data_IF_507031883200
#
_entry.id   IF_507031883200
#
_cell.length_a   1.000
_cell.length_b   1.000
_cell.length_c   1.000
_cell.angle_alpha   90.00
_cell.angle_beta   90.00
_cell.angle_gamma   90.00
#
_symmetry.space_group_name_H-M   'P 1'
#
loop_
_entity.id
_entity.type
_entity.pdbx_description
1 polymer ?
#
# COMPACT_ATOMS: atom_id res chain seq x y z
N UNK A 1 13.00 32.35 -47.05
CA UNK A 1 13.35 30.96 -47.47
C UNK A 1 13.02 29.51 -46.49
N UNK A 2 12.03 29.26 -46.38
CA UNK A 2 12.01 27.69 -47.13
C UNK A 2 13.04 27.00 -46.90
N UNK A 3 12.68 25.63 -46.08
CA UNK A 3 11.77 24.71 -46.42
C UNK A 3 11.54 23.80 -44.88
N UNK A 4 10.36 22.93 -45.03
CA UNK A 4 10.16 21.80 -44.89
C UNK A 4 10.43 21.39 -43.51
N UNK A 5 9.40 20.64 -42.86
CA UNK A 5 8.22 19.74 -43.32
C UNK A 5 9.11 18.03 -42.87
N UNK A 6 8.40 17.18 -41.68
CA UNK A 6 7.82 15.76 -42.06
C UNK A 6 6.83 15.62 -41.39
N UNK A 7 6.13 14.77 -41.58
CA UNK A 7 4.75 14.62 -41.25
C UNK A 7 4.45 12.96 -41.59
N UNK A 8 3.77 12.02 -40.93
CA UNK A 8 3.63 10.85 -40.93
C UNK A 8 3.42 10.32 -39.57
N UNK A 9 2.83 9.42 -38.80
CA UNK A 9 1.48 8.62 -40.08
C UNK A 9 0.76 7.87 -39.04
N UNK A 10 -1.24 8.56 -38.99
CA UNK A 10 -1.40 7.83 -38.21
C UNK A 10 -2.08 6.53 -38.93
N UNK A 11 -2.67 5.65 -38.20
CA UNK A 11 -2.47 4.25 -38.30
C UNK A 11 -4.13 4.15 -37.36
N UNK A 12 -5.29 4.28 -38.02
CA UNK A 12 -6.92 4.02 -37.58
C UNK A 12 -6.63 2.78 -37.99
N UNK A 13 -7.18 1.85 -36.65
CA UNK A 13 -8.09 0.55 -36.90
C UNK A 13 -9.48 0.38 -36.89
N UNK A 14 -9.92 0.23 -38.42
CA UNK A 14 -11.41 0.21 -38.05
C UNK A 14 -11.71 -1.55 -38.56
N UNK A 15 -12.17 -1.93 -37.83
CA UNK A 15 -12.91 -3.77 -38.09
C UNK A 15 -14.01 -3.39 -38.07
N UNK A 16 -14.65 -4.32 -39.10
CA UNK A 16 -15.97 -4.77 -39.50
C UNK A 16 -17.09 -4.58 -37.88
N UNK A 17 -18.27 -4.32 -38.17
CA UNK A 17 -19.34 -5.56 -38.05
C UNK A 17 -19.70 -6.35 -39.17
N UNK A 18 -19.73 -7.65 -38.12
CA UNK A 18 -21.15 -8.45 -39.34
C UNK A 18 -21.77 -8.81 -37.90
N UNK A 19 -23.42 -8.69 -38.19
CA UNK A 19 -24.47 -9.32 -37.44
C UNK A 19 -24.43 -11.08 -38.15
N UNK A 20 -24.39 -11.64 -37.00
CA UNK A 20 -25.40 -12.87 -37.78
C UNK A 20 -26.51 -13.24 -36.82
N UNK A 21 -27.29 -13.95 -37.78
CA UNK A 21 -28.64 -14.44 -37.45
C UNK A 21 -28.81 -15.58 -36.63
N UNK A 22 -29.65 -15.96 -35.42
CA UNK A 22 -29.63 -17.31 -34.96
C UNK A 22 -30.48 -18.23 -36.12
N UNK A 23 -30.53 -19.35 -35.71
CA UNK A 23 -31.90 -20.16 -35.44
C UNK A 23 -31.83 -20.84 -34.29
N UNK A 24 -33.32 -21.42 -34.03
CA UNK A 24 -33.95 -21.68 -33.03
C UNK A 24 -34.26 -23.36 -33.64
N UNK A 25 -34.72 -24.16 -32.54
CA UNK A 25 -34.99 -25.27 -32.78
C UNK A 25 -35.82 -25.41 -31.80
N UNK A 26 -36.88 -26.17 -32.33
CA UNK A 26 -38.33 -26.64 -31.52
C UNK A 26 -38.38 -27.75 -30.59
N UNK A 27 -39.24 -27.38 -29.65
CA UNK A 27 -39.74 -28.77 -28.79
C UNK A 27 -40.02 -30.33 -29.10
N UNK A 28 -39.57 -30.99 -29.01
CA UNK A 28 -40.62 -32.19 -28.33
C UNK A 28 -40.25 -33.27 -27.06
N UNK A 29 -40.78 -33.36 -26.81
CA UNK A 29 -42.00 -34.44 -26.77
C UNK A 29 -41.20 -35.43 -26.15
N UNK A 30 -41.67 -36.26 -24.53
CA UNK A 30 -41.18 -36.85 -23.35
C UNK A 30 -41.52 -38.45 -23.88
N UNK A 31 -40.43 -39.18 -22.99
CA UNK A 31 -41.33 -40.35 -22.13
C UNK A 31 -40.74 -41.39 -21.25
N UNK A 32 -41.28 -41.49 -20.54
CA UNK A 32 -40.31 -42.22 -19.38
C UNK A 32 -39.53 -43.61 -19.98
N UNK A 33 -38.20 -43.69 -18.60
CA UNK A 33 -37.85 -45.16 -18.54
C UNK A 33 -36.83 -45.22 -17.30
N UNK A 34 -37.28 -45.31 -16.21
CA UNK A 34 -36.32 -45.97 -14.80
C UNK A 34 -35.00 -46.10 -15.18
N UNK A 35 -34.15 -46.18 -14.49
CA UNK A 35 -32.78 -46.37 -14.19
C UNK A 35 -33.07 -48.14 -13.63
N UNK A 36 -32.75 -49.44 -14.56
CA UNK A 36 -32.61 -50.48 -14.03
C UNK A 36 -31.11 -50.53 -12.99
N UNK A 37 -31.43 -51.09 -11.88
CA UNK A 37 -30.01 -51.35 -10.78
C UNK A 37 -29.34 -52.06 -11.72
N UNK A 38 -27.93 -51.79 -11.64
CA UNK A 38 -26.99 -52.78 -12.05
C UNK A 38 -25.92 -53.07 -11.04
N UNK A 39 -26.07 -54.76 -11.18
CA UNK A 39 -25.39 -55.33 -9.99
C UNK A 39 -23.82 -54.80 -9.47
N UNK A 40 -23.64 -55.31 -7.91
CA UNK A 40 -22.03 -55.50 -7.07
C UNK A 40 -21.62 -56.03 -8.18
N UNK A 41 -20.67 -55.43 -8.23
CA UNK A 41 -19.27 -56.11 -9.18
C UNK A 41 -18.30 -55.01 -8.50
N UNK A 42 -17.48 -55.24 -8.35
CA UNK A 42 -15.95 -54.95 -8.22
C UNK A 42 -16.28 -52.99 -7.18
N UNK A 43 -16.05 -53.19 -5.95
CA UNK A 43 -16.14 -52.25 -5.13
C UNK A 43 -14.46 -51.99 -5.12
N UNK A 44 -13.61 -52.90 -5.55
CA UNK A 44 -11.80 -53.06 -5.18
C UNK A 44 -11.06 -51.76 -6.04
N UNK A 45 -11.48 -51.87 -7.10
CA UNK A 45 -10.61 -51.19 -8.01
C UNK A 45 -11.14 -49.76 -7.90
N UNK A 46 -12.74 -49.46 -7.82
CA UNK A 46 -13.02 -48.01 -8.01
C UNK A 46 -12.16 -47.39 -6.85
N UNK A 47 -12.21 -47.67 -5.84
CA UNK A 47 -11.40 -46.99 -4.38
C UNK A 47 -9.86 -46.90 -4.85
N UNK A 48 -9.10 -47.08 -5.54
CA UNK A 48 -7.85 -47.61 -6.10
C UNK A 48 -7.71 -46.29 -6.81
N UNK A 49 -8.65 -46.12 -7.93
CA UNK A 49 -8.26 -44.74 -8.95
C UNK A 49 -8.87 -43.92 -8.58
N UNK A 50 -9.66 -43.91 -7.58
CA UNK A 50 -10.63 -42.85 -6.71
C UNK A 50 -9.07 -42.21 -5.67
N UNK A 51 -8.48 -43.11 -5.12
CA UNK A 51 -7.70 -42.60 -4.32
C UNK A 51 -6.24 -42.29 -4.74
N UNK A 52 -6.02 -42.41 -5.83
CA UNK A 52 -5.03 -41.98 -7.04
C UNK A 52 -5.35 -40.66 -7.39
N UNK A 53 -6.33 -40.45 -7.92
CA UNK A 53 -7.32 -38.95 -9.00
C UNK A 53 -7.13 -38.42 -7.42
N UNK A 54 -7.50 -38.65 -6.58
CA UNK A 54 -7.46 -37.49 -4.86
C UNK A 54 -5.80 -37.13 -5.04
N UNK A 55 -4.90 -38.18 -5.14
CA UNK A 55 -3.82 -37.50 -4.61
C UNK A 55 -3.31 -36.74 -5.94
N UNK A 56 -3.16 -37.43 -6.96
CA UNK A 56 -2.98 -36.46 -8.14
C UNK A 56 -3.67 -35.12 -8.06
N UNK A 57 -4.92 -35.25 -7.93
CA UNK A 57 -6.07 -33.49 -7.84
C UNK A 57 -5.16 -32.73 -6.67
N UNK A 58 -4.57 -33.29 -5.31
CA UNK A 58 -3.80 -32.77 -4.39
C UNK A 58 -2.57 -32.80 -4.86
N UNK A 59 -2.10 -32.81 -5.60
CA UNK A 59 -0.65 -32.50 -5.79
C UNK A 59 -0.70 -31.79 -7.08
N UNK A 60 -1.76 -31.31 -7.52
CA UNK A 60 -2.03 -30.49 -9.29
C UNK A 60 -2.98 -29.41 -8.46
N UNK A 61 -3.02 -29.25 -7.08
CA UNK A 61 -3.52 -28.24 -6.13
C UNK A 61 -2.91 -27.50 -5.38
N UNK A 62 -1.56 -28.07 -5.31
CA UNK A 62 -0.80 -26.84 -4.42
C UNK A 62 -0.56 -25.88 -4.98
N UNK A 63 -1.30 -25.04 -5.10
CA UNK A 63 -1.51 -23.43 -5.47
C UNK A 63 -0.36 -22.80 -4.22
N UNK A 64 0.63 -22.55 -5.05
CA UNK A 64 1.95 -22.06 -4.27
C UNK A 64 1.47 -20.41 -3.92
N UNK A 65 1.35 -20.36 -2.36
CA UNK A 65 1.04 -19.67 -1.97
C UNK A 65 1.46 -18.38 -2.41
N UNK A 66 1.25 -17.14 -2.37
CA UNK A 66 1.78 -15.78 -3.32
C UNK A 66 2.91 -15.31 -2.35
N UNK A 67 4.19 -14.93 -2.96
CA UNK A 67 5.35 -14.53 -2.38
C UNK A 67 4.64 -13.14 -1.41
N UNK A 68 4.82 -12.93 -0.21
CA UNK A 68 4.18 -12.23 0.55
C UNK A 68 5.08 -11.03 1.17
N UNK A 69 5.38 -9.70 1.09
CA UNK A 69 6.37 -8.66 1.64
C UNK A 69 5.20 -7.69 2.55
N UNK A 70 5.89 -7.69 4.13
CA UNK A 70 6.01 -6.40 4.81
C UNK A 70 6.83 -5.66 4.97
N UNK A 71 6.52 -4.44 4.53
CA UNK A 71 7.34 -3.37 4.36
C UNK A 71 7.23 -1.97 5.69
N UNK A 72 8.09 -1.62 5.56
CA UNK A 72 7.87 0.19 6.29
C UNK A 72 9.26 0.79 5.34
N UNK A 73 8.51 2.05 5.93
CA UNK A 73 9.78 3.54 5.60
C UNK A 73 10.21 4.22 6.41
N UNK A 74 11.90 4.80 6.68
CA UNK A 74 12.43 5.30 7.83
C UNK A 74 13.13 6.28 6.97
N UNK A 75 12.75 7.59 6.77
CA UNK A 75 13.47 8.62 5.94
C UNK A 75 13.31 10.00 6.88
N UNK A 76 14.88 10.42 6.38
CA UNK A 76 15.34 12.19 6.92
C UNK A 76 15.05 12.06 8.51
N UNK A 77 15.73 10.67 9.07
CA UNK A 77 15.21 10.60 11.04
C UNK A 77 14.43 11.30 11.72
N UNK A 78 13.35 11.26 11.22
CA UNK A 78 11.89 11.74 11.98
C UNK A 78 11.96 10.95 13.35
N UNK A 79 12.39 9.87 13.51
CA UNK A 79 12.10 8.74 14.27
C UNK A 79 13.08 8.12 14.76
N UNK A 80 13.24 7.01 15.49
CA UNK A 80 13.61 5.67 15.56
C UNK A 80 13.07 4.48 14.95
N UNK A 81 13.62 3.75 14.37
CA UNK A 81 12.73 2.14 13.96
C UNK A 81 11.91 1.73 15.30
N UNK A 82 11.30 1.31 15.22
CA UNK A 82 10.44 0.16 16.37
C UNK A 82 10.72 -1.35 15.96
N UNK A 83 10.94 -1.77 17.04
CA UNK A 83 11.49 -3.58 17.24
C UNK A 83 9.88 -4.19 17.79
N UNK A 84 9.01 -3.95 17.44
CA UNK A 84 7.59 -4.60 17.90
C UNK A 84 7.68 -5.74 17.48
N UNK A 85 7.59 -7.05 18.26
CA UNK A 85 7.16 -8.40 17.94
C UNK A 85 6.47 -8.61 17.15
N UNK A 86 7.27 -9.20 16.18
CA UNK A 86 6.05 -9.79 14.51
C UNK A 86 6.21 -11.37 14.23
N UNK A 87 5.63 -11.97 14.51
CA UNK A 87 5.11 -13.20 13.66
C UNK A 87 5.80 -13.64 13.08
N UNK A 88 6.57 -14.16 12.49
CA UNK A 88 7.45 -14.62 11.21
C UNK A 88 6.39 -15.95 10.32
N UNK A 89 6.83 -15.71 9.19
CA UNK A 89 6.00 -17.16 8.49
C UNK A 89 7.11 -17.21 7.12
N UNK A 90 6.82 -18.62 7.22
CA UNK A 90 7.44 -19.15 5.63
C UNK A 90 6.82 -18.04 4.52
N UNK A 91 7.76 -17.60 3.52
CA UNK A 91 7.10 -16.71 1.99
C UNK A 91 6.52 -15.55 2.29
N UNK A 92 7.12 -15.19 3.75
CA UNK A 92 6.98 -13.79 4.03
C UNK A 92 8.10 -12.73 4.31
N UNK A 93 8.40 -12.13 3.46
CA UNK A 93 9.67 -11.05 3.10
C UNK A 93 9.55 -9.61 4.21
N UNK A 94 10.86 -9.11 4.75
CA UNK A 94 10.01 -8.41 5.69
C UNK A 94 11.47 -7.21 4.94
N UNK A 95 10.93 -5.91 5.03
CA UNK A 95 11.94 -4.68 4.45
C UNK A 95 11.77 -3.20 5.06
N UNK A 96 12.77 -2.73 5.32
CA UNK A 96 12.90 -1.23 5.47
C UNK A 96 13.87 -0.46 4.70
N UNK A 97 13.10 0.61 4.40
CA UNK A 97 13.70 1.48 2.98
C UNK A 97 14.39 2.51 4.22
N UNK A 98 15.54 2.92 3.94
CA UNK A 98 16.02 3.84 4.97
C UNK A 98 16.84 4.78 3.80
N UNK A 99 17.14 5.90 4.38
CA UNK A 99 17.98 7.29 3.59
C UNK A 99 19.28 6.56 4.69
N UNK A 100 18.93 6.25 5.45
CA UNK A 100 20.37 6.16 7.29
C UNK A 100 20.78 4.93 7.02
N UNK A 101 22.24 4.96 6.35
CA UNK A 101 23.31 4.25 6.21
C UNK A 101 23.69 3.28 7.52
N UNK A 102 23.57 3.76 8.73
CA UNK A 102 23.46 3.25 9.58
C UNK A 102 22.45 1.92 10.97
N UNK A 103 21.27 2.81 9.89
CA UNK A 103 20.21 2.13 10.44
C UNK A 103 20.37 0.51 9.97
N UNK A 104 20.05 -0.09 11.54
CA UNK A 104 20.56 -1.97 11.13
C UNK A 104 19.07 -2.43 12.04
N UNK A 105 18.73 -4.03 11.87
CA UNK A 105 17.49 -4.15 12.50
C UNK A 105 17.95 -5.59 12.43
N UNK A 106 17.48 -6.49 13.64
CA UNK A 106 17.34 -7.82 13.63
C UNK A 106 15.89 -8.31 13.19
N UNK A 107 14.77 -7.47 12.96
CA UNK A 107 13.56 -7.83 12.18
C UNK A 107 13.47 -7.49 10.55
N UNK A 108 13.79 -6.52 10.10
CA UNK A 108 13.59 -5.93 8.44
C UNK A 108 15.06 -5.75 8.15
N UNK A 109 15.32 -6.20 6.98
CA UNK A 109 15.70 -6.61 5.91
C UNK A 109 15.86 -4.93 5.83
N UNK A 110 17.16 -4.08 5.78
CA UNK A 110 17.41 -2.80 5.44
C UNK A 110 17.39 -2.78 4.04
N UNK A 111 16.94 -1.70 2.91
CA UNK A 111 17.18 -1.24 1.79
C UNK A 111 17.24 -0.12 1.92
N UNK A 112 18.90 0.31 1.62
CA UNK A 112 19.36 1.71 1.15
C UNK A 112 18.46 2.46 0.09
N UNK A 113 17.74 3.50 0.18
CA UNK A 113 17.54 4.31 -0.79
C UNK A 113 18.35 4.84 -2.15
N UNK A 114 18.53 4.62 -3.04
CA UNK A 114 19.06 5.54 -4.07
C UNK A 114 19.19 7.10 -3.61
N UNK A 115 20.04 8.10 -3.82
CA UNK A 115 20.13 9.56 -3.44
C UNK A 115 19.01 10.32 -3.98
N UNK A 116 17.89 11.14 -3.22
CA UNK A 116 16.98 11.57 -4.12
C UNK A 116 16.89 13.94 -3.12
N UNK A 117 16.53 13.84 -4.60
CA UNK A 117 16.01 15.40 -4.22
C UNK A 117 15.06 15.76 -3.30
N UNK A 118 13.99 14.88 -3.10
CA UNK A 118 12.52 14.80 -2.61
C UNK A 118 12.59 14.81 -1.10
N UNK A 119 12.13 15.99 -0.50
CA UNK A 119 11.96 15.64 0.93
C UNK A 119 11.84 14.59 1.66
N UNK A 120 12.31 14.09 2.86
CA UNK A 120 12.15 12.92 3.43
C UNK A 120 10.61 12.04 3.24
N UNK A 121 9.73 13.22 3.63
CA UNK A 121 7.95 12.41 3.77
C UNK A 121 7.64 12.21 2.20
N UNK A 122 8.03 12.72 1.17
CA UNK A 122 7.72 12.54 -0.10
C UNK A 122 8.73 11.22 -0.66
N UNK A 123 9.94 10.94 -0.10
CA UNK A 123 10.67 10.38 -0.16
C UNK A 123 10.37 9.01 0.23
N UNK A 124 9.93 9.06 1.74
CA UNK A 124 9.13 7.66 2.09
C UNK A 124 7.65 7.48 1.46
N UNK A 125 7.44 8.42 0.64
CA UNK A 125 5.36 8.23 -0.09
C UNK A 125 6.03 7.61 -1.22
N UNK A 126 7.18 7.77 -1.50
CA UNK A 126 8.05 7.22 -3.11
C UNK A 126 7.59 5.37 -2.83
N UNK A 127 8.13 4.49 -1.57
CA UNK A 127 8.27 3.32 -1.80
C UNK A 127 6.88 2.97 -0.98
N UNK A 128 5.97 3.55 -0.07
CA UNK A 128 5.09 3.30 0.50
C UNK A 128 3.54 2.96 -0.28
N UNK A 129 3.71 4.10 -1.85
CA UNK A 129 3.04 3.91 -2.35
C UNK A 129 3.02 3.02 -3.83
N UNK A 130 4.52 2.27 -4.01
CA UNK A 130 4.65 1.98 -5.43
C UNK A 130 5.22 0.76 -4.98
N UNK A 131 5.09 -0.47 -3.78
CA UNK A 131 5.40 -1.74 -3.67
C UNK A 131 5.49 -2.62 -5.21
N UNK A 132 4.78 -2.15 -6.23
CA UNK A 132 4.57 -3.34 -7.44
C UNK A 132 5.81 -2.58 -8.11
N UNK A 133 6.90 -1.49 -7.99
CA UNK A 133 8.10 -1.08 -8.54
C UNK A 133 8.94 -1.85 -7.41
N UNK A 134 8.85 -1.67 -6.38
CA UNK A 134 10.58 -2.13 -5.23
C UNK A 134 9.93 -3.91 -5.44
N UNK A 135 9.00 -4.53 -5.75
CA UNK A 135 8.50 -5.88 -5.13
C UNK A 135 7.89 -6.71 -6.20
N UNK A 136 8.48 -6.47 -7.45
CA UNK A 136 7.79 -7.24 -8.46
C UNK A 136 7.62 -8.60 -8.66
N UNK A 137 8.34 -9.01 -7.85
CA UNK A 137 8.10 -10.67 -7.51
C UNK A 137 7.50 -11.35 -6.11
N UNK A 138 6.55 -9.75 -5.91
CA UNK A 138 5.89 -10.50 -4.48
C UNK A 138 4.48 -10.00 -5.00
N UNK A 139 3.54 -10.62 -4.87
CA UNK A 139 1.94 -10.81 -5.19
C UNK A 139 1.82 -9.53 -3.97
N UNK A 140 1.76 -9.38 -2.39
CA UNK A 140 0.86 -9.40 -2.03
C UNK A 140 1.53 -8.67 -0.78
N UNK A 141 1.67 -7.26 -0.35
CA UNK A 141 2.31 -6.30 0.69
C UNK A 141 0.98 -5.80 1.68
N UNK A 142 1.81 -5.51 3.10
CA UNK A 142 1.47 -4.85 3.76
C UNK A 142 2.13 -3.78 4.10
N UNK A 143 1.66 -2.88 4.20
CA UNK A 143 2.61 -1.88 4.48
C UNK A 143 2.55 -1.25 6.04
N UNK A 144 2.94 -0.88 6.67
CA UNK A 144 3.39 -0.44 8.48
C UNK A 144 3.75 0.77 8.38
N UNK A 145 3.34 1.83 8.98
CA UNK A 145 3.75 2.79 9.66
C UNK A 145 4.47 2.31 11.06
N UNK A 146 5.48 2.96 10.99
CA UNK A 146 6.72 2.61 12.08
C UNK A 146 6.22 2.80 13.79
N UNK A 147 4.97 3.06 13.90
CA UNK A 147 3.66 3.09 15.14
C UNK A 147 3.07 1.93 15.50
N UNK A 148 3.26 1.13 14.23
CA UNK A 148 2.00 -0.16 14.09
C UNK A 148 2.95 -1.13 14.74
N UNK A 149 2.27 -1.83 15.96
CA UNK A 149 2.22 -3.41 16.23
C UNK A 149 0.95 -4.01 16.38
N UNK A 150 1.38 -5.27 15.39
CA UNK A 150 0.63 -6.39 15.16
C UNK A 150 0.18 -7.10 16.38
N UNK A 151 -1.20 -7.11 16.26
CA UNK A 151 -1.75 -7.87 17.38
C UNK A 151 -2.19 -9.72 16.63
N UNK A 152 -2.39 -9.64 15.50
CA UNK A 152 -2.25 -11.24 14.68
C UNK A 152 -1.11 -11.63 14.02
N UNK A 153 -0.91 -13.04 13.41
CA UNK A 153 0.30 -13.35 13.13
C UNK A 153 0.14 -12.45 11.42
N UNK A 154 1.52 -12.38 10.71
CA UNK A 154 1.13 -11.40 9.55
C UNK A 154 0.51 -12.55 8.52
N UNK A 155 0.88 -13.48 8.61
CA UNK A 155 0.25 -14.55 7.50
C UNK A 155 -1.34 -14.78 7.50
N UNK A 156 -1.82 -15.06 9.20
CA UNK A 156 -3.25 -14.87 9.65
C UNK A 156 -3.91 -13.20 8.45
N UNK A 157 -3.22 -12.15 8.69
CA UNK A 157 -3.64 -11.01 8.21
C UNK A 157 -4.26 -11.38 6.46
N UNK A 158 -2.90 -11.43 5.77
CA UNK A 158 -3.07 -11.78 4.59
C UNK A 158 -4.20 -12.59 4.46
N UNK A 159 -4.21 -14.09 4.90
CA UNK A 159 -5.21 -14.81 4.87
C UNK A 159 -6.52 -14.75 5.20
N UNK A 160 -6.84 -13.58 5.97
CA UNK A 160 -7.79 -13.25 6.59
C UNK A 160 -8.55 -12.03 5.58
N UNK A 161 -7.82 -10.77 5.44
CA UNK A 161 -8.08 -9.40 4.86
C UNK A 161 -7.57 -9.24 2.70
N UNK A 162 -7.15 -10.53 2.72
CA UNK A 162 -6.82 -10.51 1.51
C UNK A 162 -7.09 -11.78 0.93
N UNK A 163 -8.61 -12.42 1.10
CA UNK A 163 -9.16 -12.81 0.13
C UNK A 163 -9.24 -13.09 -1.37
N UNK A 164 -10.24 -13.90 -1.68
CA UNK A 164 -9.58 -13.79 -2.98
C UNK A 164 -9.77 -12.78 -4.08
N UNK A 165 -11.11 -11.77 -3.63
CA UNK A 165 -11.49 -10.70 -4.22
C UNK A 165 -11.00 -9.24 -3.93
N UNK A 166 -10.57 -9.45 -2.74
CA UNK A 166 -9.90 -8.26 -2.09
C UNK A 166 -8.48 -7.54 -2.75
N UNK A 167 -8.75 -6.77 -2.85
CA UNK A 167 -7.76 -6.07 -3.98
C UNK A 167 -6.76 -5.29 -2.72
N UNK A 168 -7.57 -4.31 -1.88
CA UNK A 168 -6.67 -2.93 -1.11
C UNK A 168 -7.72 -3.31 0.33
N UNK A 169 -7.40 -3.76 1.57
CA UNK A 169 -7.27 -3.34 2.97
C UNK A 169 -6.83 -2.41 3.31
N UNK A 170 -7.86 -1.56 4.22
CA UNK A 170 -7.38 -0.55 4.93
C UNK A 170 -8.35 -0.17 6.50
N UNK A 171 -7.77 0.71 7.07
CA UNK A 171 -9.02 1.02 8.09
C UNK A 171 -9.81 2.49 7.72
N UNK A 172 -11.04 2.72 8.07
CA UNK A 172 -11.64 4.13 8.31
C UNK A 172 -10.57 5.02 9.12
N UNK A 173 -10.89 6.20 8.32
CA UNK A 173 -10.14 6.94 9.74
C UNK A 173 -11.15 7.52 10.97
N UNK A 174 -10.38 7.06 11.94
CA UNK A 174 -11.02 7.41 13.56
C UNK A 174 -11.84 8.66 13.70
N UNK A 175 -11.36 9.68 13.07
CA UNK A 175 -11.89 11.48 13.64
C UNK A 175 -12.90 11.98 12.27
N UNK A 176 -12.97 11.44 11.03
CA UNK A 176 -13.15 12.44 9.75
C UNK A 176 -13.22 11.40 8.69
N UNK A 177 -14.06 11.78 7.78
CA UNK A 177 -14.77 10.82 6.76
C UNK A 177 -14.55 11.71 5.13
N UNK A 178 -13.78 12.90 5.40
CA UNK A 178 -13.89 14.14 4.55
C UNK A 178 -12.80 14.72 4.29
N UNK A 179 -11.92 14.44 3.08
CA UNK A 179 -10.63 15.20 2.73
C UNK A 179 -10.95 16.49 2.71
N UNK A 180 -11.65 17.44 2.58
CA UNK A 180 -11.95 18.80 2.85
C UNK A 180 -11.34 19.18 4.54
N UNK A 181 -12.63 18.32 5.06
CA UNK A 181 -12.13 18.38 6.73
C UNK A 181 -10.50 18.03 7.38
N UNK A 182 -10.18 17.23 6.39
CA UNK A 182 -8.81 16.80 6.75
C UNK A 182 -7.82 17.74 6.66
N UNK A 183 -8.14 18.20 5.14
CA UNK A 183 -7.04 19.93 4.46
C UNK A 183 -7.52 20.78 6.07
N UNK A 184 -8.73 21.15 6.25
CA UNK A 184 -8.56 21.71 7.23
C UNK A 184 -7.67 21.78 8.81
N UNK A 185 -7.67 20.21 8.98
CA UNK A 185 -7.09 19.52 10.21
C UNK A 185 -5.38 19.72 9.70
N UNK A 186 -5.22 19.49 8.57
CA UNK A 186 -4.01 19.68 8.25
C UNK A 186 -3.56 21.25 8.26
N UNK A 187 -3.91 21.86 8.11
CA UNK A 187 -3.57 23.64 8.14
C UNK A 187 -3.76 24.07 9.66
N UNK A 188 -4.47 23.60 10.23
CA UNK A 188 -4.92 24.13 11.46
C UNK A 188 -3.94 23.16 12.27
N UNK A 189 -3.07 21.60 12.26
CA UNK A 189 -1.79 21.55 12.90
C UNK A 189 -0.38 22.10 12.23
N UNK A 190 -0.75 22.09 11.40
CA UNK A 190 0.55 23.24 10.21
C UNK A 190 1.13 21.59 9.87
N UNK A 191 0.92 20.96 9.63
CA UNK A 191 1.07 19.57 8.64
C UNK A 191 1.88 19.83 7.34
N UNK A 192 0.84 20.82 7.09
CA UNK A 192 1.82 21.53 5.52
C UNK A 192 0.98 23.21 5.29
N UNK A 193 1.57 23.21 4.17
CA UNK A 193 1.42 24.85 4.21
C UNK A 193 0.11 25.20 3.15
N UNK A 194 -0.68 26.30 3.21
CA UNK A 194 -1.66 26.87 2.15
C UNK A 194 -1.73 26.82 0.86
N UNK A 195 -0.56 27.09 0.01
CA UNK A 195 0.27 27.21 -1.15
C UNK A 195 0.21 25.85 -1.13
N UNK A 196 0.37 24.55 -0.73
CA UNK A 196 0.35 22.96 -1.05
C UNK A 196 -1.10 22.57 -1.10
N UNK A 197 -1.74 23.01 0.18
CA UNK A 197 -3.10 22.73 0.28
C UNK A 197 -4.37 22.83 -0.39
N UNK A 198 -4.71 24.59 -0.53
CA UNK A 198 -5.65 24.86 -1.02
C UNK A 198 -5.63 24.59 -2.70
N UNK A 199 -4.82 24.76 -3.33
CA UNK A 199 -4.67 23.99 -5.04
C UNK A 199 -5.21 22.35 -5.12
N UNK A 200 -4.66 21.48 -4.01
CA UNK A 200 -5.14 20.83 -4.40
C UNK A 200 -6.47 20.51 -3.84
N UNK A 201 -7.30 20.96 -2.89
CA UNK A 201 -8.75 20.78 -2.56
C UNK A 201 -9.62 21.37 -3.73
N UNK A 202 -8.93 22.59 -4.20
CA UNK A 202 -9.84 23.26 -5.31
C UNK A 202 -9.37 22.40 -6.64
N UNK A 203 -8.58 21.90 -7.03
CA UNK A 203 -8.41 20.75 -7.76
C UNK A 203 -9.22 20.05 -7.73
N UNK A 204 -9.56 18.88 -6.55
CA UNK A 204 -10.48 17.99 -6.45
C UNK A 204 -12.24 18.69 -6.54
N UNK A 205 -12.31 19.38 -5.91
CA UNK A 205 -13.66 20.15 -5.99
C UNK A 205 -13.91 20.52 -7.83
N UNK A 206 -13.23 20.96 -8.74
CA UNK A 206 -13.29 21.35 -9.69
C UNK A 206 -13.96 19.58 -10.57
N UNK A 207 -13.06 18.34 -10.11
CA UNK A 207 -13.72 17.10 -10.45
C UNK A 207 -14.80 16.56 -9.59
N UNK A 208 -15.75 17.47 -8.96
CA UNK A 208 -16.53 17.29 -8.34
C UNK A 208 -16.73 16.22 -7.36
N UNK A 209 -15.22 15.89 -6.87
CA UNK A 209 -15.08 14.37 -5.68
C UNK A 209 -15.88 15.30 -4.68
N UNK A 210 -17.06 14.38 -4.36
CA UNK A 210 -17.82 14.23 -3.16
C UNK A 210 -17.36 14.57 -1.83
N UNK A 211 -18.01 15.48 -0.90
CA UNK A 211 -17.49 15.54 0.33
C UNK A 211 -17.91 14.62 1.32
N UNK A 212 -18.15 14.03 2.33
CA UNK A 212 -17.80 13.03 2.93
C UNK A 212 -18.04 11.84 2.38
N UNK A 213 -17.14 11.19 1.26
CA UNK A 213 -16.92 10.00 0.28
C UNK A 213 -16.31 8.92 1.34
N UNK A 214 -15.44 9.69 2.43
CA UNK A 214 -14.63 7.98 3.40
C UNK A 214 -13.30 8.77 3.22
N UNK A 215 -12.95 8.69 4.28
CA UNK A 215 -11.59 8.82 4.23
C UNK A 215 -10.76 7.40 5.33
N UNK A 216 -9.69 7.25 4.75
CA UNK A 216 -8.97 5.85 5.04
C UNK A 216 -7.50 6.48 5.84
N UNK A 217 -7.30 5.67 7.15
CA UNK A 217 -5.74 5.84 7.54
C UNK A 217 -5.23 4.82 6.66
N UNK A 218 -4.03 5.33 6.28
CA UNK A 218 -2.96 5.13 5.36
C UNK A 218 -1.92 4.66 5.96
N UNK A 219 -1.75 4.23 7.51
CA UNK A 219 -0.76 3.77 7.98
C UNK A 219 -0.56 2.41 8.15
N UNK A 220 -1.67 1.61 8.01
CA UNK A 220 -2.18 0.11 7.28
C UNK A 220 -2.43 -0.10 6.32
N UNK A 221 -1.92 -0.64 5.20
CA UNK A 221 -2.28 -0.99 4.09
C UNK A 221 -2.11 -2.28 3.73
N UNK A 222 -2.89 -3.37 3.44
CA UNK A 222 -2.79 -4.70 2.77
C UNK A 222 -3.16 -4.63 1.50
N UNK A 223 -2.59 -5.25 0.61
CA UNK A 223 -3.21 -4.88 -1.29
C UNK A 223 -2.02 -6.26 -2.00
N UNK A 224 -2.67 -6.39 -2.82
CA UNK A 224 -2.82 -7.54 -4.48
C UNK A 224 -1.89 -5.95 -4.98
N UNK A 225 -0.25 -5.54 -4.91
CA UNK A 225 0.30 -4.45 -5.54
C UNK A 225 0.54 -4.51 -7.17
N UNK A 226 0.12 -5.80 -7.20
CA UNK A 226 0.49 -6.30 -8.63
C UNK A 226 -0.70 -5.98 -9.24
N UNK A 227 -1.82 -6.08 -9.03
CA UNK A 227 -3.58 -5.58 -9.41
C UNK A 227 -3.04 -4.36 -10.22
N UNK A 228 -3.75 -4.94 -11.57
CA UNK A 228 -3.24 -3.83 -12.44
C UNK A 228 -4.24 -2.48 -11.96
N UNK A 229 -5.28 -2.60 -11.09
CA UNK A 229 -6.12 -1.70 -10.83
C UNK A 229 -5.46 -0.57 -9.90
N UNK A 230 -4.74 -1.80 -8.87
CA UNK A 230 -4.34 -1.54 -7.50
C UNK A 230 -2.94 -0.60 -7.94
N UNK A 231 -2.43 -1.02 -8.86
CA UNK A 231 -0.57 -0.37 -9.01
C UNK A 231 -0.82 0.90 -9.58
N UNK A 232 -1.86 1.19 -10.52
CA UNK A 232 -2.39 2.65 -11.49
C UNK A 232 -3.05 3.51 -10.40
N UNK A 233 -4.09 3.23 -9.44
CA UNK A 233 -4.49 3.97 -8.25
C UNK A 233 -3.18 4.23 -7.52
N UNK A 234 -2.36 3.41 -6.99
CA UNK A 234 -0.87 3.60 -6.13
C UNK A 234 -0.17 5.26 -7.12
N UNK A 235 0.24 4.59 -8.20
CA UNK A 235 1.02 5.30 -8.86
C UNK A 235 0.15 6.88 -9.28
N UNK A 236 -1.21 7.10 -9.55
CA UNK A 236 -1.83 8.33 -9.24
C UNK A 236 -1.75 9.04 -7.44
N UNK A 237 -1.82 8.17 -6.74
CA UNK A 237 -2.19 8.26 -5.20
C UNK A 237 -0.27 8.94 -5.24
N UNK A 238 0.49 8.77 -5.49
CA UNK A 238 2.11 9.39 -5.72
C UNK A 238 2.25 10.10 -6.69
N UNK A 239 1.54 10.74 -7.55
CA UNK A 239 1.77 11.66 -8.49
C UNK A 239 0.73 12.98 -7.70
N UNK A 240 -0.08 12.94 -7.40
CA UNK A 240 -0.50 13.74 -6.38
C UNK A 240 0.34 14.30 -5.16
N UNK A 241 0.57 13.11 -4.58
CA UNK A 241 1.74 13.83 -3.64
C UNK A 241 3.20 14.39 -3.89
N UNK A 242 3.45 14.09 -5.46
CA UNK A 242 4.40 15.07 -5.51
C UNK A 242 3.92 16.10 -6.05
N UNK A 243 2.55 16.26 -6.81
CA UNK A 243 2.54 17.55 -7.50
C UNK A 243 2.03 18.91 -6.28
N UNK A 244 1.08 18.33 -4.99
CA UNK A 244 0.52 19.10 -4.04
C UNK A 244 0.84 18.57 -2.81
N UNK A 245 -0.08 18.74 -1.58
CA UNK A 245 0.37 17.95 0.05
C UNK A 245 1.67 17.00 -0.16
N UNK A 246 2.13 17.03 0.91
CA UNK A 246 3.18 16.06 1.65
C UNK A 246 2.04 14.95 2.18
N UNK A 247 0.88 15.75 2.65
CA UNK A 247 -0.18 14.90 3.48
C UNK A 247 -1.07 13.57 2.45
N UNK A 248 -0.45 12.98 2.49
CA UNK A 248 -1.02 11.13 1.46
C UNK A 248 -2.40 11.17 1.77
N UNK A 249 -2.61 11.35 2.82
CA UNK A 249 -4.78 11.23 3.35
C UNK A 249 -5.16 11.82 2.50
N UNK A 250 -4.34 13.72 2.43
CA UNK A 250 -5.77 14.22 1.39
C UNK A 250 -5.85 13.59 -0.05
N UNK A 251 -4.75 13.01 -0.56
CA UNK A 251 -5.01 12.58 -2.03
C UNK A 251 -5.36 10.87 -2.00
N UNK A 252 -5.46 10.43 -1.65
CA UNK A 252 -5.49 8.59 -1.46
C UNK A 252 -7.60 8.38 -1.94
N UNK A 253 -8.48 8.67 -1.15
CA UNK A 253 -9.59 8.56 -0.94
C UNK A 253 -10.01 9.03 -2.60
N UNK A 254 -9.54 10.70 -2.95
CA UNK A 254 -9.48 10.94 -4.52
C UNK A 254 -8.37 10.13 -5.29
N UNK A 255 -8.31 9.72 -5.37
CA UNK A 255 -7.39 9.31 -6.46
C UNK A 255 -8.06 7.68 -6.72
N UNK A 256 -8.68 6.69 -5.25
CA UNK A 256 -9.52 5.52 -5.24
C UNK A 256 -10.51 5.63 -6.04
N UNK A 257 -11.56 7.25 -5.59
CA UNK A 257 -12.58 7.40 -6.21
C UNK A 257 -13.01 7.74 -7.97
N UNK A 258 -11.53 7.81 -8.32
CA UNK A 258 -11.31 8.67 -9.58
C UNK A 258 -11.03 7.20 -10.20
N UNK A 259 -10.11 6.26 -10.06
CA UNK A 259 -10.02 5.06 -10.36
C UNK A 259 -11.30 4.22 -10.28
N UNK A 260 -12.27 4.69 -9.40
CA UNK A 260 -13.47 3.48 -8.67
C UNK A 260 -12.53 2.27 -8.20
N UNK A 261 -11.39 2.49 -7.34
CA UNK A 261 -11.03 1.10 -6.63
C UNK A 261 -11.33 0.87 -5.72
N UNK A 262 -12.49 -0.41 -5.34
CA UNK A 262 -13.21 -0.84 -3.89
C UNK A 262 -11.96 -0.88 -3.02
N UNK A 263 -12.37 -0.24 -1.94
CA UNK A 263 -11.60 -0.39 -0.35
C UNK A 263 -12.28 -0.92 0.79
N UNK A 264 -12.11 -2.12 0.58
CA UNK A 264 -12.26 -3.23 1.88
C UNK A 264 -11.74 -2.46 3.22
N UNK A 265 -12.99 -2.26 3.95
CA UNK A 265 -12.43 -1.67 5.19
C UNK A 265 -12.25 -3.07 6.33
N UNK A 266 -11.14 -2.15 7.47
CA UNK A 266 -10.99 -3.13 8.12
C UNK A 266 -12.29 -2.95 9.53
N UNK A 267 -12.36 -4.25 10.08
CA UNK A 267 -13.22 -4.24 11.26
C UNK A 267 -12.27 -2.44 12.44
N UNK A 268 -13.29 -1.71 12.84
CA UNK A 268 -13.10 -0.74 13.43
C UNK A 268 -12.12 0.41 12.90
N UNK A 269 -11.17 1.13 13.69
CA UNK A 269 -10.53 2.62 13.11
C UNK A 269 -8.69 2.23 13.79
N UNK A 270 -7.65 2.69 13.38
CA UNK A 270 -6.48 2.24 13.26
C UNK A 270 -6.32 2.13 15.34
N UNK A 271 -7.31 2.99 15.75
CA UNK A 271 -7.15 3.36 17.67
C UNK A 271 -7.98 2.43 18.11
N UNK A 272 -8.98 1.69 17.74
CA UNK A 272 -9.53 0.65 17.97
C UNK A 272 -9.71 -0.38 17.38
N UNK A 273 -9.25 -1.57 17.46
CA UNK A 273 -9.01 -2.51 16.29
C UNK A 273 -8.72 -3.94 16.81
N UNK A 274 -9.25 -5.31 15.95
CA UNK A 274 -8.69 -6.87 16.62
C UNK A 274 -7.25 -7.21 16.14
N UNK A 275 -6.50 -6.13 15.29
CA UNK A 275 -5.76 -6.48 14.18
C UNK A 275 -4.42 -5.83 14.60
N UNK A 276 -4.15 -4.50 15.14
CA UNK A 276 -3.32 -3.63 15.72
C UNK A 276 -3.40 -2.72 16.46
N UNK A 277 -2.22 -2.33 17.06
CA UNK A 277 -1.99 -1.35 18.11
C UNK A 277 -1.39 -0.22 17.79
N UNK A 278 -1.86 0.89 17.83
CA UNK A 278 -1.44 2.18 17.26
C UNK A 278 -0.20 3.13 18.36
N UNK A 279 0.94 2.82 18.34
CA UNK A 279 1.69 3.18 19.57
C UNK A 279 2.22 5.11 18.88
N UNK A 280 1.79 5.77 20.48
CA UNK A 280 2.24 7.36 20.23
C UNK A 280 3.92 7.30 20.57
N UNK A 281 4.49 7.30 19.50
CA UNK A 281 6.18 7.69 19.63
C UNK A 281 6.64 9.09 20.76
N UNK A 282 7.06 8.68 21.75
CA UNK A 282 7.72 9.69 22.20
C UNK A 282 8.40 10.27 22.18
N UNK A 283 9.59 10.05 21.53
CA UNK A 283 10.78 10.82 20.80
C UNK A 283 10.52 10.74 19.53
N UNK A 284 10.31 12.06 18.83
CA UNK A 284 10.31 12.09 17.36
C UNK A 284 11.45 13.60 17.54
N UNK A 285 12.06 13.89 16.09
CA UNK A 285 12.45 15.06 15.92
C UNK A 285 11.73 16.06 15.60
N UNK A 286 11.79 17.16 16.59
CA UNK A 286 11.20 18.85 16.20
C UNK A 286 10.27 18.90 14.64
N UNK A 287 9.26 19.30 14.32
CA UNK A 287 8.52 18.86 12.81
C UNK A 287 9.22 20.42 12.46
N UNK A 288 9.67 21.76 13.27
CA UNK A 288 10.22 23.06 13.38
C UNK A 288 11.60 22.81 13.09
N UNK A 289 12.36 21.39 13.26
CA UNK A 289 13.94 21.54 13.46
C UNK A 289 14.39 21.88 12.50
N UNK A 290 15.49 22.49 12.59
CA UNK A 290 16.55 23.26 11.69
C UNK A 290 17.67 22.77 11.47
N UNK A 291 18.29 21.80 10.65
CA UNK A 291 19.80 21.26 10.70
C UNK A 291 20.52 22.37 10.96
N UNK A 292 20.64 23.66 10.11
CA UNK A 292 21.73 24.68 10.12
C UNK A 292 21.54 25.23 11.67
N UNK A 293 20.37 25.47 11.54
CA UNK A 293 20.41 26.33 13.56
C UNK A 293 20.79 25.59 14.48
N UNK A 294 20.46 24.17 14.17
CA UNK A 294 20.90 23.31 15.60
C UNK A 294 22.88 22.88 15.02
N UNK A 295 23.14 23.02 14.06
CA UNK A 295 24.87 22.70 13.76
C UNK A 295 25.52 24.27 14.09
N UNK A 296 24.73 25.43 14.24
CA UNK A 296 25.06 26.50 14.93
C UNK A 296 25.07 26.81 16.28
N UNK A 297 24.19 26.18 17.06
CA UNK A 297 24.41 25.89 18.69
C UNK A 297 24.89 24.85 18.78
N UNK A 298 25.32 23.93 18.33
CA UNK A 298 26.32 22.52 18.66
C UNK A 298 27.60 22.38 17.69
N UNK A 299 28.49 23.23 17.97
CA UNK A 299 29.72 23.00 17.48
C UNK A 299 30.53 21.38 17.31
N UNK A 300 30.59 21.39 18.42
CA UNK A 300 30.98 19.97 18.26
C UNK A 300 30.41 18.87 17.38
N UNK A 301 29.46 19.02 17.28
CA UNK A 301 28.55 17.99 16.54
C UNK A 301 28.60 18.66 14.60
N UNK A 302 28.91 20.08 14.55
CA UNK A 302 29.53 20.52 13.21
C UNK A 302 30.57 19.54 13.01
N UNK A 303 31.76 20.40 13.96
CA UNK A 303 32.90 19.91 13.89
C UNK A 303 33.04 18.11 13.39
N UNK A 304 32.35 17.16 14.31
CA UNK A 304 32.30 15.66 14.21
C UNK A 304 31.79 15.27 12.69
N UNK A 305 31.08 16.38 12.06
CA UNK A 305 30.42 16.12 10.72
C UNK A 305 29.09 15.11 10.83
N UNK A 306 28.59 14.70 11.95
CA UNK A 306 28.11 14.03 11.74
C UNK A 306 26.06 14.63 11.64
N UNK A 307 25.81 13.86 11.03
CA UNK A 307 24.23 14.55 10.91
C UNK A 307 22.99 15.13 11.93
N UNK A 308 23.18 16.07 12.31
CA UNK A 308 22.14 16.74 13.15
C UNK A 308 20.66 16.08 13.79
N UNK A 309 20.15 15.80 12.88
CA UNK A 309 18.85 15.26 12.61
C UNK A 309 19.22 13.36 13.78
N UNK A 310 20.05 12.80 13.46
CA UNK A 310 20.63 11.51 13.71
C UNK A 310 20.85 11.85 14.94
N UNK A 311 22.27 12.76 15.58
CA UNK A 311 22.98 13.55 16.58
C UNK A 311 21.49 13.38 17.57
N UNK A 312 20.63 14.25 17.03
CA UNK A 312 19.97 14.84 18.15
C UNK A 312 18.82 14.07 18.13
N UNK A 313 18.22 12.83 17.82
CA UNK A 313 17.47 11.43 17.95
C UNK A 313 18.46 10.80 18.71
N UNK A 314 19.36 9.75 18.77
CA UNK A 314 20.58 9.49 19.73
C UNK A 314 21.16 9.91 20.49
N UNK A 315 21.49 11.00 20.65
CA UNK A 315 22.10 11.56 21.94
C UNK A 315 21.84 13.34 22.39
N UNK A 316 21.61 14.16 21.82
CA UNK A 316 21.33 15.10 21.72
C UNK A 316 19.47 15.25 22.61
N UNK A 317 18.92 14.76 22.50
CA UNK A 317 17.39 14.53 23.74
C UNK A 317 18.26 13.84 25.19
N UNK A 318 18.74 12.86 25.00
CA UNK A 318 19.28 12.45 26.40
C UNK A 318 20.17 13.50 27.07
N UNK A 319 21.37 14.13 26.36
CA UNK A 319 21.80 15.74 26.88
C UNK A 319 21.59 16.48 26.82
N UNK A 320 20.12 16.89 26.72
CA UNK A 320 19.32 17.91 27.24
C UNK A 320 19.49 19.05 25.96
N UNK A 321 20.00 18.58 24.65
CA UNK A 321 20.64 19.42 23.96
C UNK A 321 19.41 20.90 23.23
N UNK A 322 19.16 21.73 23.16
CA UNK A 322 18.10 23.09 22.57
C UNK A 322 18.48 22.78 21.14
N UNK A 323 17.33 22.55 20.48
CA UNK A 323 17.78 22.92 18.99
C UNK A 323 17.24 24.14 18.20
N UNK A 324 16.63 25.01 18.86
CA UNK A 324 16.55 26.57 18.67
C UNK A 324 16.90 27.25 20.23
#
# INVERSE_FOLDING_TARGET
>A
MRHQQHVGCIKKWRGRHQRLNMPVPHSCGGCHSAPKYLGIGNLGAAMSLAGRLKQSLLKLSYVRKPRRVVYTCMFGHSEKLSNFPMQRSPGIDFFCFTDDPHLNSTQWKIIQAPPSALDPHRRSKSFKHRPHLAFPDHAESLYLDNTIELKLGVAELFDLYLGSEVRLGAFRHELRDCIYDEADAVLAAAYDTRECVLPQIEHYRRQSYPAHYGLNSMGFILRRHNDHLVSATMDAWHEEVLRFSKRDQISFNYTAWKYKLPITLLPGTIADNPVMTWHHIAQRLPRDFDDDVYLALHEDVRLAGVNPRWHFLHHGLAEGRVYK
#
